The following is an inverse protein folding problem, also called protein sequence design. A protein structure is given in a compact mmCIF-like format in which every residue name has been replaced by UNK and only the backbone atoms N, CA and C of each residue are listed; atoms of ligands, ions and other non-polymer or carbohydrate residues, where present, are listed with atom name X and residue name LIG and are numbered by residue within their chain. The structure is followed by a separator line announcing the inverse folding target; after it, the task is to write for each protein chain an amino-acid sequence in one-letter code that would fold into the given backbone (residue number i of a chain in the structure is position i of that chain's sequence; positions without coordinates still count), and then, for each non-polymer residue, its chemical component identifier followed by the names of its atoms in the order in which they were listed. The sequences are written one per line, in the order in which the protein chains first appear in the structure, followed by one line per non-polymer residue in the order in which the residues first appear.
data_IF_936093589372
#
_entry.id   IF_936093589372
#
_cell.length_a   1.000
_cell.length_b   1.000
_cell.length_c   1.000
_cell.angle_alpha   90.00
_cell.angle_beta   90.00
_cell.angle_gamma   90.00
#
_symmetry.space_group_name_H-M   'P 1'
#
loop_
_entity.id
_entity.type
_entity.pdbx_description
1 polymer ?
#
# COMPACT_ATOMS: atom_id res chain seq x y z
N UNK A 1 -30.01 -19.89 5.69
CA UNK A 1 -29.82 -18.07 5.59
C UNK A 1 -28.66 -17.93 5.94
N UNK A 2 -28.36 -18.03 7.25
CA UNK A 2 -26.74 -17.39 7.66
C UNK A 2 -25.60 -17.78 7.38
N UNK A 3 -25.38 -18.91 6.58
CA UNK A 3 -24.34 -19.19 5.94
C UNK A 3 -23.75 -18.52 4.96
N UNK A 4 -25.12 -18.81 3.72
CA UNK A 4 -25.06 -17.72 2.77
C UNK A 4 -24.40 -16.33 2.90
N UNK A 5 -25.36 -15.58 3.87
CA UNK A 5 -24.59 -14.70 3.91
C UNK A 5 -23.08 -14.50 4.55
N UNK A 6 -22.77 -15.32 5.49
CA UNK A 6 -21.01 -14.89 5.61
C UNK A 6 -20.31 -15.47 4.81
N UNK A 7 -20.46 -16.58 3.98
CA UNK A 7 -20.10 -16.61 2.52
C UNK A 7 -19.85 -15.36 2.25
N UNK A 8 -20.85 -14.70 1.76
CA UNK A 8 -20.89 -13.53 0.91
C UNK A 8 -19.87 -12.72 1.37
N UNK A 9 -19.83 -12.22 2.65
CA UNK A 9 -19.30 -11.45 3.40
C UNK A 9 -17.84 -11.92 3.97
N UNK A 10 -17.65 -13.05 3.99
CA UNK A 10 -16.19 -13.54 3.88
C UNK A 10 -15.22 -13.37 2.24
N UNK A 11 -16.41 -13.25 1.03
CA UNK A 11 -15.88 -13.09 -0.44
C UNK A 11 -16.01 -11.27 -0.19
N UNK A 12 -16.77 -10.61 0.15
CA UNK A 12 -16.67 -9.20 -0.01
C UNK A 12 -15.22 -8.94 1.20
N UNK A 13 -14.78 -9.21 2.28
CA UNK A 13 -13.73 -9.16 2.92
C UNK A 13 -12.59 -9.34 1.91
N UNK A 14 -12.64 -10.39 1.53
CA UNK A 14 -11.07 -11.35 0.84
C UNK A 14 -10.95 -10.48 -0.74
N UNK A 15 -11.85 -9.45 -1.31
CA UNK A 15 -11.63 -8.71 -2.35
C UNK A 15 -10.65 -7.34 -1.68
N UNK A 16 -11.32 -7.02 -0.46
CA UNK A 16 -10.88 -5.90 0.29
C UNK A 16 -9.37 -6.01 0.66
N UNK A 17 -9.03 -7.23 1.01
CA UNK A 17 -7.91 -8.05 1.58
C UNK A 17 -6.82 -7.79 0.42
N UNK A 18 -7.62 -8.40 -0.73
CA UNK A 18 -6.72 -7.88 -1.96
C UNK A 18 -5.95 -6.85 -2.64
N UNK A 19 -6.76 -5.75 -2.49
CA UNK A 19 -6.89 -4.22 -3.06
C UNK A 19 -6.00 -3.95 -1.20
N UNK A 20 -5.79 -4.68 -0.50
CA UNK A 20 -4.64 -3.37 0.96
C UNK A 20 -3.59 -4.53 1.16
N UNK A 21 -3.33 -5.80 0.18
CA UNK A 21 -2.45 -6.75 0.01
C UNK A 21 -1.27 -5.92 -0.48
N UNK A 22 -1.74 -6.01 -2.04
CA UNK A 22 -1.45 -4.93 -2.96
C UNK A 22 -0.85 -3.64 -2.92
N UNK A 23 -1.75 -2.76 -2.18
CA UNK A 23 -1.12 -1.23 -1.87
C UNK A 23 -0.32 -1.75 -0.79
N UNK A 24 -0.14 -2.25 -0.01
CA UNK A 24 1.22 -2.56 1.33
C UNK A 24 2.16 -2.93 0.90
N UNK A 25 1.93 -4.36 -0.10
CA UNK A 25 2.90 -4.69 -0.61
C UNK A 25 3.91 -3.46 -1.24
N UNK A 26 3.32 -3.12 -2.42
CA UNK A 26 3.85 -1.84 -3.33
C UNK A 26 4.52 -0.67 -2.08
N UNK A 27 3.84 -0.42 -0.94
CA UNK A 27 4.09 0.89 -0.24
C UNK A 27 5.57 0.53 0.45
N UNK A 28 5.74 -0.89 1.06
CA UNK A 28 6.80 -1.36 1.75
C UNK A 28 7.99 -1.42 0.85
N UNK A 29 7.94 -1.80 -0.65
CA UNK A 29 8.38 -1.87 -1.63
C UNK A 29 9.45 0.20 -1.77
N UNK A 30 8.35 0.68 -1.89
CA UNK A 30 8.56 2.14 -1.83
C UNK A 30 8.89 2.61 -0.63
N UNK A 31 8.77 2.53 0.75
CA UNK A 31 9.47 2.82 1.87
C UNK A 31 10.78 2.25 1.94
N UNK A 32 11.00 1.00 1.78
CA UNK A 32 12.49 0.77 1.86
C UNK A 32 13.19 0.91 0.66
N UNK A 33 13.24 1.40 -0.69
CA UNK A 33 14.03 1.60 -1.52
C UNK A 33 14.08 3.25 -1.44
N UNK A 34 13.23 4.05 -0.92
CA UNK A 34 13.29 5.33 -0.38
C UNK A 34 14.26 5.65 0.93
N UNK A 35 14.79 4.40 2.54
CA UNK A 35 15.37 4.15 3.34
C UNK A 35 15.49 2.90 3.60
N UNK A 36 16.97 2.53 2.39
CA UNK A 36 17.43 1.09 2.89
C UNK A 36 18.26 1.18 4.23
N UNK A 37 18.05 0.22 4.43
CA UNK A 37 18.87 -0.40 5.91
C UNK A 37 20.46 -0.21 5.95
N UNK A 38 20.71 0.00 4.49
CA UNK A 38 22.73 -0.52 4.66
C UNK A 38 22.91 0.86 3.87
N UNK A 39 24.23 1.40 4.21
CA UNK A 39 24.79 2.66 3.34
C UNK A 39 24.94 2.31 1.77
N UNK A 40 25.63 0.27 1.91
CA UNK A 40 25.73 -0.13 0.04
C UNK A 40 24.26 -0.04 -0.86
N UNK A 41 23.23 -0.51 0.18
CA UNK A 41 22.12 -0.12 -0.62
C UNK A 41 21.86 0.95 -1.09
N UNK A 42 21.57 1.91 -0.39
CA UNK A 42 21.63 3.14 -0.75
C UNK A 42 22.08 3.60 -1.79
N UNK A 43 23.85 3.86 -1.65
CA UNK A 43 24.25 3.78 -3.07
C UNK A 43 24.44 3.45 -4.23
N UNK A 44 23.57 1.78 -3.97
CA UNK A 44 23.59 1.08 -5.68
C UNK A 44 22.10 1.88 -5.98
N UNK A 45 21.10 1.72 -4.98
CA UNK A 45 19.61 2.20 -5.32
C UNK A 45 20.04 3.75 -6.07
N UNK A 46 20.05 4.53 -5.31
CA UNK A 46 20.42 5.68 -6.14
C UNK A 46 21.26 6.13 -7.33
N UNK A 47 22.23 5.19 -7.71
CA UNK A 47 22.76 4.66 -8.89
C UNK A 47 22.41 4.54 -9.76
N UNK A 48 20.93 3.78 -9.94
CA UNK A 48 20.27 2.61 -10.69
C UNK A 48 19.23 3.66 -10.82
N UNK A 49 18.89 3.51 -12.58
CA UNK A 49 17.51 4.11 -12.86
C UNK A 49 16.26 3.50 -12.81
N UNK A 50 16.31 2.12 -12.53
CA UNK A 50 15.54 1.36 -12.62
C UNK A 50 15.06 0.76 -11.03
N UNK A 51 16.02 1.12 -10.26
CA UNK A 51 15.22 1.35 -8.93
C UNK A 51 14.40 2.81 -8.77
N UNK A 52 15.02 3.63 -9.26
CA UNK A 52 14.01 4.71 -9.33
C UNK A 52 12.86 4.50 -9.80
N UNK A 53 12.48 4.20 -11.19
CA UNK A 53 11.48 4.09 -11.67
C UNK A 53 10.57 3.30 -10.76
N UNK A 54 11.09 2.61 -10.51
CA UNK A 54 11.04 0.72 -9.54
C UNK A 54 9.83 1.63 -8.12
N UNK A 55 10.41 2.78 -7.30
CA UNK A 55 10.14 3.83 -6.17
C UNK A 55 8.71 4.27 -7.24
N UNK A 56 8.64 4.90 -8.37
CA UNK A 56 7.72 5.58 -8.93
C UNK A 56 6.62 4.98 -8.69
N UNK A 57 6.62 3.65 -9.81
CA UNK A 57 5.57 1.96 -10.05
C UNK A 57 5.14 1.95 -9.32
N UNK A 58 5.84 1.50 -7.61
CA UNK A 58 5.36 0.83 -6.28
C UNK A 58 4.51 2.20 -5.62
N UNK A 59 4.84 3.59 -5.76
CA UNK A 59 4.27 4.81 -5.03
C UNK A 59 3.01 4.91 -5.44
N UNK A 60 2.58 5.04 -7.24
CA UNK A 60 1.95 4.72 -7.89
C UNK A 60 0.62 4.20 -8.10
N UNK A 61 1.16 2.79 -7.41
CA UNK A 61 0.01 1.35 -6.93
C UNK A 61 -0.37 1.67 -6.03
N UNK A 62 0.42 1.91 -4.48
CA UNK A 62 0.10 2.61 -3.67
C UNK A 62 -1.18 3.41 -3.40
N UNK A 63 -1.00 4.18 -3.89
CA UNK A 63 -1.71 5.51 -3.97
C UNK A 63 -3.10 4.91 -4.92
N UNK A 64 -3.01 4.61 -6.05
CA UNK A 64 -4.31 3.78 -6.72
C UNK A 64 -5.22 3.07 -6.11
N UNK A 65 -4.48 1.74 -5.27
CA UNK A 65 -5.29 0.73 -5.18
C UNK A 65 -5.79 0.89 -3.53
N UNK A 66 -4.89 1.81 -2.55
CA UNK A 66 -5.67 2.71 -1.23
C UNK A 66 -6.53 3.39 -1.69
N UNK A 67 -6.46 4.01 -2.39
CA UNK A 67 -7.75 5.09 -2.87
C UNK A 67 -8.96 4.48 -3.41
N UNK A 68 -9.51 3.19 -4.28
CA UNK A 68 -10.47 2.24 -3.51
C UNK A 68 -10.99 1.76 -2.94
N UNK A 69 -10.27 1.81 -1.64
CA UNK A 69 -10.53 1.65 -0.22
C UNK A 69 -11.59 2.43 0.43
N UNK A 70 -10.82 3.68 -0.23
CA UNK A 70 -11.90 5.28 0.63
C UNK A 70 -12.68 5.89 -0.03
N UNK A 71 -12.21 5.80 -1.37
CA UNK A 71 -12.76 6.72 -2.11
C UNK A 71 -14.61 6.50 -2.17
N UNK A 72 -15.19 7.75 -2.33
CA UNK A 72 -16.66 7.23 -1.88
C UNK A 72 -17.50 8.01 -3.75
N UNK A 73 -17.43 6.99 -4.57
CA UNK A 73 -17.45 6.49 -5.90
C UNK A 73 -18.70 5.55 -5.96
N UNK A 74 -19.71 5.68 -5.97
CA UNK A 74 -20.80 4.09 -5.88
C UNK A 74 -20.87 3.35 -6.85
N UNK A 75 -20.16 3.58 -8.37
CA UNK A 75 -20.07 3.36 -9.24
C UNK A 75 -18.90 2.59 -9.78
N UNK A 76 -17.11 2.90 -8.97
CA UNK A 76 -15.76 2.97 -9.37
C UNK A 76 -15.65 2.06 -7.83
N UNK A 77 -16.16 2.18 -6.96
CA UNK A 77 -15.49 2.07 -6.02
C UNK A 77 -16.42 1.26 -4.70
N UNK A 78 -16.77 0.03 -5.28
CA UNK A 78 -17.51 -1.10 -4.93
C UNK A 78 -16.78 -1.63 -3.11
N UNK A 79 -15.67 -1.31 -3.11
CA UNK A 79 -15.10 -1.90 -2.30
C UNK A 79 -14.76 -1.08 -0.82
N UNK A 80 -15.21 0.26 -0.95
CA UNK A 80 -15.13 1.34 -0.18
C UNK A 80 -15.63 0.67 1.36
N UNK A 81 -14.47 1.31 2.14
CA UNK A 81 -14.81 0.77 3.40
C UNK A 81 -15.52 1.42 4.31
N UNK A 82 -16.21 2.74 4.26
CA UNK A 82 -17.82 3.65 4.41
C UNK A 82 -18.93 3.04 3.67
N UNK A 83 -19.21 2.02 2.48
CA UNK A 83 -19.84 1.46 1.97
C UNK A 83 -20.02 0.00 2.73
N UNK A 84 -18.78 -0.59 3.07
CA UNK A 84 -18.81 -1.54 3.10
C UNK A 84 -19.05 -2.12 4.67
N UNK A 85 -18.58 -0.53 5.73
CA UNK A 85 -19.06 -1.16 7.21
C UNK A 85 -20.63 -0.63 7.35
N UNK A 86 -21.10 0.20 6.21
CA UNK A 86 -22.50 0.75 6.33
C UNK A 86 -23.63 -0.71 6.06
N UNK A 87 -23.28 -1.68 4.81
CA UNK A 87 -23.93 -3.32 4.53
C UNK A 87 -23.99 -3.66 6.38
N UNK A 88 -22.53 -3.45 6.99
CA UNK A 88 -22.75 -4.25 8.06
C UNK A 88 -23.55 -3.62 9.16
N UNK A 89 -24.60 -2.16 8.96
CA UNK A 89 -25.52 -1.80 10.26
C UNK A 89 -26.68 -2.69 10.26
N UNK A 90 -27.42 -2.55 11.09
CA UNK A 90 -28.81 -3.52 11.33
C UNK A 90 -29.33 -3.56 10.11
N UNK A 91 -29.83 -2.30 9.48
CA UNK A 91 -30.67 -2.25 8.33
C UNK A 91 -29.86 -2.26 6.65
N UNK A 92 -28.76 -2.49 7.07
CA UNK A 92 -27.63 -2.82 5.87
C UNK A 92 -28.09 -4.30 5.26
N UNK A 93 -27.14 -4.56 4.18
CA UNK A 93 -27.36 -6.12 3.95
C UNK A 93 -26.93 -7.14 4.47
N UNK A 94 -26.12 -6.82 5.76
CA UNK A 94 -25.62 -8.53 6.09
C UNK A 94 -25.99 -7.56 7.99
N UNK A 95 -27.05 -7.41 8.08
CA UNK A 95 -27.48 -6.98 9.30
C UNK A 95 -28.32 -8.24 10.51
N UNK A 96 -28.25 -8.81 9.58
CA UNK A 96 -28.85 -9.78 10.67
C UNK A 96 -27.60 -10.65 10.81
N UNK A 97 -25.92 -10.58 10.77
CA UNK A 97 -24.79 -10.50 11.77
C UNK A 97 -25.14 -10.12 12.81
N UNK A 98 -25.85 -9.08 13.30
CA UNK A 98 -26.17 -8.13 14.40
C UNK A 98 -24.07 -7.87 14.97
N UNK A 99 -23.96 -7.24 14.33
CA UNK A 99 -22.42 -6.57 14.85
C UNK A 99 -22.98 -5.17 15.78
N UNK A 100 -22.61 -5.28 17.14
CA UNK A 100 -22.64 -4.09 18.44
C UNK A 100 -22.84 -2.92 17.40
N UNK A 101 -23.62 -2.09 17.63
CA UNK A 101 -23.47 -0.76 16.80
C UNK A 101 -22.58 0.65 17.39
N UNK A 102 -22.21 -0.03 19.01
CA UNK A 102 -20.43 0.83 19.16
C UNK A 102 -19.24 0.46 18.91
N UNK A 103 -19.41 -0.54 18.09
CA UNK A 103 -17.89 -1.70 17.28
C UNK A 103 -18.03 -0.87 15.85
N UNK A 104 -19.28 -0.84 15.12
CA UNK A 104 -19.51 0.12 13.99
C UNK A 104 -19.61 1.45 14.22
N UNK A 105 -19.59 2.32 15.13
CA UNK A 105 -19.49 3.65 15.46
C UNK A 105 -17.86 3.46 15.80
N UNK A 106 -17.40 3.01 16.66
CA UNK A 106 -15.76 2.88 16.39
C UNK A 106 -15.15 2.73 15.12
N UNK A 107 -15.72 1.84 14.42
CA UNK A 107 -14.82 1.89 12.77
C UNK A 107 -14.86 3.19 12.09
N UNK A 108 -16.27 4.14 12.45
CA UNK A 108 -16.62 5.13 11.57
C UNK A 108 -16.01 6.46 12.13
N UNK A 109 -15.67 6.40 13.32
CA UNK A 109 -14.53 7.17 14.28
C UNK A 109 -13.42 7.27 13.53
N UNK A 110 -12.73 6.05 13.24
CA UNK A 110 -11.19 6.33 13.10
C UNK A 110 -11.45 6.04 11.82
N UNK A 111 -12.45 5.87 10.50
CA UNK A 111 -12.05 6.76 9.67
C UNK A 111 -12.14 8.17 9.22
N UNK A 112 -13.17 8.63 10.25
CA UNK A 112 -13.44 10.28 9.99
C UNK A 112 -12.12 10.88 10.53
N UNK A 113 -11.59 10.81 11.61
CA UNK A 113 -10.00 11.14 12.28
C UNK A 113 -9.52 11.13 11.23
N UNK A 114 -9.22 10.36 10.27
CA UNK A 114 -8.34 10.40 8.69
C UNK A 114 -8.95 10.94 7.50
N UNK A 115 -10.10 11.43 7.66
CA UNK A 115 -10.37 12.37 6.55
C UNK A 115 -9.47 13.34 6.04
N UNK A 116 -8.80 13.77 6.52
CA UNK A 116 -8.23 14.93 5.83
C UNK A 116 -6.67 13.77 4.57
N UNK A 117 -5.97 12.61 5.51
CA UNK A 117 -5.20 11.78 4.87
C UNK A 117 -6.12 11.27 3.66
N UNK A 118 -7.03 10.71 4.06
CA UNK A 118 -7.76 10.51 2.68
C UNK A 118 -8.37 11.02 1.91
N UNK A 119 -8.55 12.32 1.92
CA UNK A 119 -8.98 13.40 0.91
C UNK A 119 -7.60 13.29 0.09
N UNK A 120 -6.36 13.77 0.74
CA UNK A 120 -5.06 14.02 -0.01
C UNK A 120 -4.57 12.82 -0.31
N UNK A 121 -4.97 11.20 -0.23
CA UNK A 121 -5.10 10.23 -0.97
C UNK A 121 -5.67 10.32 -2.36
N UNK A 122 -6.66 10.41 -2.16
CA UNK A 122 -7.99 10.40 -2.98
C UNK A 122 -7.73 11.70 -4.76
N UNK A 123 -6.89 12.77 -4.07
CA UNK A 123 -6.71 14.41 -4.45
C UNK A 123 -4.84 13.76 -5.32
N UNK A 124 -4.07 12.92 -4.64
CA UNK A 124 -3.08 12.63 -5.24
C UNK A 124 -3.21 11.48 -6.87
N UNK A 125 -4.26 10.03 -6.59
CA UNK A 125 -4.64 9.44 -7.43
C UNK A 125 -5.06 10.42 -8.52
N UNK A 126 -5.87 11.56 -8.28
CA UNK A 126 -7.07 12.13 -9.46
C UNK A 126 -6.15 12.91 -10.15
N UNK A 127 -5.04 13.40 -9.76
CA UNK A 127 -4.47 14.98 -10.00
C UNK A 127 -3.09 14.26 -10.49
N UNK A 128 -2.37 13.27 -10.30
CA UNK A 128 -1.09 12.92 -10.51
C UNK A 128 -1.06 11.63 -11.60
N UNK A 129 -2.14 10.78 -10.98
CA UNK A 129 -1.77 9.13 -11.30
C UNK A 129 -3.10 8.91 -12.11
N UNK A 130 -4.16 9.53 -12.65
CA UNK A 130 -5.07 8.94 -13.18
C UNK A 130 -5.94 10.05 -14.13
N UNK A 131 -5.40 11.54 -14.34
CA UNK A 131 -5.32 13.15 -15.11
C UNK A 131 -4.45 13.20 -15.77
N UNK A 132 -3.59 13.71 -16.81
CA UNK A 132 -2.53 14.49 -16.77
C UNK A 132 -2.69 15.50 -16.43
N UNK A 133 -2.96 16.15 -15.50
CA UNK A 133 -3.58 17.37 -15.23
C UNK A 133 -2.37 18.62 -15.13
N UNK A 134 -2.15 19.53 -15.36
CA UNK A 134 -1.01 20.67 -15.71
C UNK A 134 -0.74 21.24 -13.91
N UNK A 135 -1.30 20.75 -12.89
CA UNK A 135 -1.14 21.34 -11.72
C UNK A 135 -0.43 20.23 -10.94
N UNK A 136 -0.04 19.45 -11.79
CA UNK A 136 0.71 18.21 -10.83
C UNK A 136 1.50 18.54 -9.70
N UNK A 137 2.37 19.98 -10.02
CA UNK A 137 3.62 20.11 -9.23
C UNK A 137 2.77 20.66 -7.59
N UNK A 138 1.40 20.76 -7.70
CA UNK A 138 0.75 21.15 -6.10
C UNK A 138 0.30 20.26 -5.36
N UNK A 139 0.06 19.08 -5.84
CA UNK A 139 -0.40 18.14 -5.21
C UNK A 139 0.58 16.84 -4.80
N UNK A 140 2.12 17.12 -5.25
CA UNK A 140 3.13 16.20 -5.18
C UNK A 140 3.50 15.53 -4.19
N UNK A 141 3.34 16.40 -2.79
CA UNK A 141 3.27 16.27 -1.36
C UNK A 141 2.26 16.68 -0.15
N UNK A 142 1.11 15.93 -0.78
CA UNK A 142 -0.16 16.14 -0.27
C UNK A 142 -0.23 14.94 0.86
N UNK A 143 0.43 13.50 0.73
CA UNK A 143 0.28 12.76 1.46
C UNK A 143 1.83 12.10 1.79
N UNK A 144 2.34 12.09 2.82
CA UNK A 144 3.54 11.23 3.05
C UNK A 144 3.22 10.10 3.17
N UNK A 145 4.39 9.48 3.28
CA UNK A 145 4.90 8.00 3.52
C UNK A 145 4.61 7.20 4.89
N UNK A 146 4.76 8.22 6.07
CA UNK A 146 3.99 7.89 7.68
C UNK A 146 2.49 7.98 7.31
N UNK A 147 1.43 9.33 6.59
CA UNK A 147 0.43 9.20 6.42
C UNK A 147 -0.13 7.72 5.83
N UNK A 148 0.32 7.50 4.42
CA UNK A 148 -0.26 6.18 4.06
C UNK A 148 -0.03 5.09 4.89
N UNK A 149 1.18 4.92 5.58
CA UNK A 149 1.62 3.68 6.95
C UNK A 149 0.48 3.45 7.70
N UNK A 150 0.00 4.86 8.13
CA UNK A 150 -1.31 5.00 9.17
C UNK A 150 -2.90 4.52 8.61
N UNK A 151 -2.77 4.80 7.29
CA UNK A 151 -4.13 4.60 6.60
C UNK A 151 -3.92 3.17 6.70
N UNK A 152 -3.11 2.44 5.93
CA UNK A 152 -3.22 1.10 6.18
C UNK A 152 -3.26 -0.11 7.42
N UNK A 153 -2.83 0.86 7.71
CA UNK A 153 -2.85 0.35 9.40
C UNK A 153 -4.31 0.36 9.78
N UNK A 154 -5.29 1.36 9.21
CA UNK A 154 -6.62 1.89 9.43
C UNK A 154 -7.40 0.82 8.93
N UNK A 155 -6.93 0.21 7.84
CA UNK A 155 -7.62 -0.92 7.22
C UNK A 155 -7.78 -2.37 7.68
N UNK A 156 -6.14 -2.14 8.14
CA UNK A 156 -6.17 -3.37 8.53
C UNK A 156 -6.35 -3.83 9.83
N UNK A 157 -7.04 -3.02 10.92
CA UNK A 157 -7.22 -2.79 11.98
C UNK A 157 -8.99 -3.11 11.92
N UNK A 158 -9.62 -2.44 10.92
CA UNK A 158 -11.41 -2.30 10.57
C UNK A 158 -11.38 -4.29 10.33
N UNK A 159 -10.55 -4.45 9.55
CA UNK A 159 -10.88 -5.95 8.98
C UNK A 159 -10.34 -7.10 9.97
N UNK A 160 -9.24 -6.86 11.02
CA UNK A 160 -8.98 -7.65 11.85
C UNK A 160 -9.85 -7.62 12.73
N UNK A 161 -10.93 -6.64 13.07
CA UNK A 161 -12.04 -6.34 14.29
C UNK A 161 -13.17 -7.06 13.95
N UNK A 162 -13.71 -6.84 12.24
CA UNK A 162 -14.48 -7.75 11.73
C UNK A 162 -14.14 -9.36 11.57
N UNK A 163 -12.78 -9.61 11.65
CA UNK A 163 -12.82 -11.04 11.79
C UNK A 163 -12.88 -11.84 12.63
N UNK A 164 -12.16 -11.00 13.92
CA UNK A 164 -12.84 -11.40 15.79
C UNK A 164 -14.26 -11.23 15.71
N UNK A 165 -14.58 -10.37 15.33
CA UNK A 165 -16.19 -9.99 15.80
C UNK A 165 -16.75 -11.34 14.95
N UNK A 166 -16.97 -11.65 13.78
CA UNK A 166 -18.00 -12.10 13.39
C UNK A 166 -17.68 -13.30 12.96
N UNK A 167 -16.14 -13.72 12.70
CA UNK A 167 -16.00 -14.78 12.52
C UNK A 167 -15.01 -15.98 14.10
N UNK A 168 -15.21 -15.24 15.03
CA UNK A 168 -14.38 -15.71 15.78
C UNK A 168 -12.82 -15.91 15.50
N UNK A 169 -11.98 -15.75 14.63
CA UNK A 169 -10.79 -16.03 14.35
C UNK A 169 -10.16 -14.63 14.20
N UNK A 170 -8.73 -14.75 14.00
CA UNK A 170 -7.73 -13.86 13.23
C UNK A 170 -7.49 -13.96 11.95
N UNK A 171 -6.99 -12.94 11.30
CA UNK A 171 -6.14 -12.89 10.36
C UNK A 171 -5.07 -12.50 10.30
N UNK A 172 -4.23 -12.30 9.30
CA UNK A 172 -2.77 -11.78 9.39
C UNK A 172 -2.57 -11.26 7.75
N UNK A 173 -2.12 -9.87 7.83
CA UNK A 173 -1.45 -9.41 6.63
C UNK A 173 -0.41 -9.15 6.09
N UNK A 174 0.62 -10.36 7.04
CA UNK A 174 1.84 -10.93 6.64
C UNK A 174 1.75 -11.63 5.23
N UNK A 175 2.31 -10.68 4.09
CA UNK A 175 2.38 -11.53 2.85
C UNK A 175 3.25 -12.65 3.35
N UNK A 176 2.83 -13.82 2.40
CA UNK A 176 3.96 -15.12 2.33
C UNK A 176 4.97 -14.67 0.89
N UNK A 177 6.35 -14.48 1.63
CA UNK A 177 7.25 -14.30 0.92
C UNK A 177 7.07 -12.84 0.53
N UNK A 178 7.32 -12.36 1.75
CA UNK A 178 8.06 -11.24 1.93
C UNK A 178 8.42 -10.04 0.90
N UNK A 179 7.95 -9.20 0.04
CA UNK A 179 8.52 -8.62 -0.91
C UNK A 179 9.68 -8.03 -0.44
N UNK A 180 10.08 -7.75 0.94
CA UNK A 180 11.55 -6.45 1.13
C UNK A 180 12.30 -7.70 1.20
N UNK A 181 12.08 -9.28 2.19
CA UNK A 181 13.23 -10.21 2.32
C UNK A 181 13.80 -10.12 0.89
N UNK A 182 12.73 -10.69 0.24
CA UNK A 182 13.42 -10.84 -1.53
C UNK A 182 13.84 -9.96 -2.20
N UNK A 183 13.52 -8.57 -2.09
CA UNK A 183 14.08 -7.32 -2.01
C UNK A 183 15.63 -7.41 -1.45
N UNK A 184 15.93 -7.14 -0.70
CA UNK A 184 17.21 -7.45 0.61
C UNK A 184 18.13 -8.07 -0.54
N UNK A 185 17.27 -9.07 -0.35
CA UNK A 185 18.43 -10.72 -1.04
C UNK A 185 19.15 -10.14 -2.31
N UNK A 186 18.34 -9.88 -3.03
CA UNK A 186 18.62 -8.88 -4.52
C UNK A 186 19.69 -7.90 -4.46
N UNK A 187 19.57 -7.29 -3.67
CA UNK A 187 20.19 -5.77 -3.15
C UNK A 187 21.47 -6.30 -2.91
N UNK A 188 21.67 -7.43 -2.05
CA UNK A 188 23.13 -7.89 -1.42
C UNK A 188 23.61 -8.30 -2.67
N UNK A 189 23.19 -9.37 -3.13
CA UNK A 189 23.46 -10.30 -5.11
C UNK A 189 23.81 -8.94 -5.96
N UNK A 190 23.27 -7.71 -6.14
CA UNK A 190 23.62 -6.96 -7.19
C UNK A 190 24.66 -5.98 -6.42
N UNK A 191 24.91 -5.97 -5.36
CA UNK A 191 25.86 -4.68 -4.71
C UNK A 191 27.50 -5.88 -4.22
N UNK A 192 27.24 -6.91 -4.49
CA UNK A 192 28.41 -7.78 -4.44
C UNK A 192 28.72 -7.99 -5.56
N UNK A 193 28.11 -8.20 -6.77
CA UNK A 193 28.55 -8.55 -7.94
C UNK A 193 29.23 -6.88 -8.55
N UNK A 194 28.57 -6.01 -8.44
CA UNK A 194 29.05 -4.54 -8.54
C UNK A 194 30.55 -4.39 -8.17
N UNK A 195 30.77 -4.76 -6.78
CA UNK A 195 31.89 -4.69 -5.99
C UNK A 195 33.06 -5.44 -6.75
N UNK A 196 32.83 -6.93 -6.81
CA UNK A 196 33.57 -7.70 -7.36
C UNK A 196 33.83 -7.81 -8.63
N UNK A 197 32.94 -7.75 -9.57
CA UNK A 197 33.31 -7.43 -11.00
C UNK A 197 33.43 -6.35 -11.97
N UNK A 198 32.64 -5.64 -11.54
CA UNK A 198 32.49 -4.32 -11.65
C UNK A 198 33.38 -3.01 -11.75
N UNK A 199 33.53 -2.75 -10.43
CA UNK A 199 34.09 -2.08 -9.61
C UNK A 199 35.72 -1.52 -9.87
N UNK A 200 36.29 -3.13 -9.93
CA UNK A 200 37.81 -3.21 -10.13
C UNK A 200 38.18 -2.80 -11.78
N UNK A 201 37.27 -3.13 -12.71
CA UNK A 201 37.54 -2.65 -14.15
C UNK A 201 36.98 -1.38 -14.67
N UNK A 202 36.34 -0.32 -13.53
CA UNK A 202 35.71 0.74 -13.78
C UNK A 202 36.93 1.59 -12.57
N UNK A 203 37.78 0.93 -11.94
CA UNK A 203 39.21 2.00 -11.05
C UNK A 203 39.95 1.70 -11.61
N UNK A 204 40.47 0.71 -12.44
CA UNK A 204 41.44 0.64 -13.73
C UNK A 204 41.27 1.65 -14.84
N UNK A 205 39.84 1.43 -15.62
CA UNK A 205 39.61 2.41 -16.78
C UNK A 205 39.73 3.76 -16.16
N UNK A 206 39.27 4.44 -15.16
CA UNK A 206 39.31 5.54 -14.07
C UNK A 206 41.03 5.89 -14.05
N UNK A 207 41.98 4.89 -13.58
CA UNK A 207 43.39 5.71 -13.36
C UNK A 207 44.04 5.66 -14.75
N UNK A 208 43.62 5.16 -15.42
CA UNK A 208 44.23 4.92 -17.00
C UNK A 208 43.23 5.99 -18.41
N UNK A 209 42.54 6.82 -17.53
CA UNK A 209 41.96 7.61 -18.28
C UNK A 209 40.91 6.98 -19.50
N UNK A 210 40.95 6.06 -19.02
CA UNK A 210 39.54 5.41 -20.33
C UNK A 210 38.03 5.22 -20.16
N UNK A 211 37.71 6.36 -19.25
CA UNK A 211 36.26 6.72 -18.98
C UNK A 211 35.38 7.09 -20.18
N UNK A 212 36.08 7.72 -21.86
CA UNK A 212 35.44 7.91 -22.78
C UNK A 212 35.42 7.31 -23.78
N UNK A 213 35.71 6.02 -23.83
CA UNK A 213 35.54 5.08 -24.91
C UNK A 213 34.42 4.46 -24.89
#
# INVERSE_FOLDING_TARGET
MKGKKQQELKNEIWQICEILLLAKSSFNITKYLLHPNSLKHTEYINSSAYFKYSIIINWRTTVIELSKLFADNKDRDRFNLKHFIKKLKKDGHFGDIKIPDTIIADWEAILDKEVNAINNLILQRDKIYAHTDPAHKSVTNTVHIRKTDELIGVVEKVIKHIYLTVFDTGISFEPVGDPIQNLNYLLDILVNERETNLAPPMAFAKKHGLEDV
#
